data_IF_272279952584
#
_entry.id   IF_272279952584
#
_cell.length_a   1.000
_cell.length_b   1.000
_cell.length_c   1.000
_cell.angle_alpha   90.00
_cell.angle_beta   90.00
_cell.angle_gamma   90.00
#
_symmetry.space_group_name_H-M   'P 1'
#
loop_
_entity.id
_entity.type
_entity.pdbx_description
1 polymer ?
#
# COMPACT_ATOMS: atom_id res chain seq x y z
N UNK A 1 66.87 36.28 21.59
CA UNK A 1 65.79 35.15 20.74
C UNK A 1 64.54 34.96 21.64
N UNK A 2 63.52 36.15 21.32
CA UNK A 2 62.17 36.28 22.28
C UNK A 2 61.29 35.32 21.87
N UNK A 3 60.47 34.38 22.60
CA UNK A 3 59.59 33.71 21.85
C UNK A 3 58.65 34.31 22.37
N UNK A 4 57.41 34.66 21.68
CA UNK A 4 56.22 35.27 22.34
C UNK A 4 55.16 33.89 22.56
N UNK A 5 55.36 33.68 23.22
CA UNK A 5 53.78 32.84 23.53
C UNK A 5 52.29 33.50 23.51
N UNK A 6 51.50 33.43 22.37
CA UNK A 6 49.97 34.16 22.40
C UNK A 6 48.80 33.09 23.42
N UNK A 7 48.54 33.65 24.09
CA UNK A 7 47.15 32.98 24.81
C UNK A 7 45.98 32.22 23.53
N UNK A 8 45.95 30.97 23.46
CA UNK A 8 45.33 30.67 22.65
C UNK A 8 43.57 30.75 23.73
N UNK A 9 43.03 32.29 23.43
CA UNK A 9 41.62 31.90 24.08
C UNK A 9 40.59 30.84 23.30
N UNK A 10 40.32 29.54 24.09
CA UNK A 10 39.70 28.53 23.54
C UNK A 10 37.87 29.25 23.96
N UNK A 11 37.50 29.72 22.81
CA UNK A 11 35.88 30.35 22.60
C UNK A 11 35.00 28.68 22.88
N UNK A 12 34.85 28.46 24.03
CA UNK A 12 33.87 27.63 24.17
C UNK A 12 32.36 27.46 23.26
N UNK A 13 32.32 27.40 21.67
CA UNK A 13 31.09 27.32 21.38
C UNK A 13 29.98 26.86 22.32
N UNK A 14 29.52 27.35 22.91
CA UNK A 14 28.02 26.80 23.21
C UNK A 14 27.28 26.93 22.57
N UNK A 15 27.00 25.58 21.83
CA UNK A 15 25.61 25.67 21.15
C UNK A 15 25.12 25.91 21.87
N UNK A 16 23.52 26.52 21.92
CA UNK A 16 21.87 26.91 21.78
C UNK A 16 21.89 25.93 22.09
N UNK A 17 20.71 25.16 23.19
CA UNK A 17 20.12 24.20 23.49
C UNK A 17 19.06 24.01 21.99
N UNK A 18 19.26 23.10 21.43
CA UNK A 18 18.32 23.28 20.47
C UNK A 18 16.96 22.65 20.90
N UNK A 19 15.94 24.26 20.10
CA UNK A 19 14.58 24.29 20.57
C UNK A 19 13.78 22.50 20.83
N UNK A 20 13.11 22.64 21.63
CA UNK A 20 12.39 20.97 21.95
C UNK A 20 11.06 20.98 21.13
N UNK A 21 11.24 20.23 20.19
CA UNK A 21 10.16 19.83 19.24
C UNK A 21 8.75 19.92 19.73
N UNK A 22 7.71 20.36 19.43
CA UNK A 22 5.92 20.02 19.94
C UNK A 22 5.42 19.64 18.99
N UNK A 23 5.35 19.85 17.77
CA UNK A 23 4.33 18.83 16.93
C UNK A 23 5.07 18.48 16.01
N UNK A 24 4.52 16.93 15.44
CA UNK A 24 5.15 16.33 14.40
C UNK A 24 5.28 16.49 13.39
N UNK A 25 4.70 17.59 12.67
CA UNK A 25 5.17 18.37 11.52
C UNK A 25 6.57 18.86 11.74
N UNK A 26 6.74 19.52 12.81
CA UNK A 26 8.80 19.78 12.84
C UNK A 26 9.35 18.78 12.69
N UNK A 27 8.97 17.49 13.94
CA UNK A 27 10.11 16.44 13.80
C UNK A 27 10.13 15.92 12.51
N UNK A 28 8.95 15.32 11.40
CA UNK A 28 8.78 15.00 10.28
C UNK A 28 9.83 16.22 9.02
N UNK A 29 9.90 17.04 9.46
CA UNK A 29 10.97 18.56 8.39
C UNK A 29 12.14 18.30 8.75
N UNK A 30 12.73 17.23 9.81
CA UNK A 30 13.94 17.11 9.73
C UNK A 30 14.69 16.23 9.12
N UNK A 31 13.28 15.30 8.30
CA UNK A 31 14.03 14.15 7.32
C UNK A 31 14.42 15.00 5.98
N UNK A 32 15.00 16.15 5.78
CA UNK A 32 15.87 16.84 4.75
C UNK A 32 17.30 16.38 4.11
N UNK A 33 17.54 16.46 3.18
CA UNK A 33 18.66 16.22 2.43
C UNK A 33 19.80 17.11 3.09
N UNK A 34 20.30 16.62 4.28
CA UNK A 34 21.30 17.15 5.78
C UNK A 34 21.79 15.78 6.54
N UNK A 35 23.01 16.65 7.31
CA UNK A 35 23.36 15.65 8.41
C UNK A 35 21.76 16.08 9.72
N UNK A 36 21.73 14.29 9.73
CA UNK A 36 20.27 14.40 10.62
C UNK A 36 20.69 14.91 12.27
N UNK A 37 20.48 16.06 12.89
CA UNK A 37 20.12 16.67 14.30
C UNK A 37 19.15 15.73 14.93
N UNK A 38 20.08 15.43 16.26
CA UNK A 38 18.81 14.66 16.97
C UNK A 38 18.33 16.08 17.99
N UNK A 39 16.64 16.12 18.22
CA UNK A 39 16.41 17.09 19.28
C UNK A 39 15.29 16.09 20.03
N UNK A 40 15.40 16.72 20.94
CA UNK A 40 14.49 16.90 22.12
C UNK A 40 12.81 16.58 21.63
N UNK A 41 12.05 16.10 22.11
CA UNK A 41 10.46 15.94 21.61
C UNK A 41 9.76 16.19 22.63
N UNK A 42 8.63 16.96 22.93
CA UNK A 42 7.25 16.83 23.74
C UNK A 42 5.92 16.81 22.97
N UNK A 43 5.58 15.55 22.32
CA UNK A 43 4.57 16.08 21.51
C UNK A 43 3.21 15.39 22.39
N UNK A 44 2.21 16.35 22.05
CA UNK A 44 0.77 15.52 22.32
C UNK A 44 -0.24 15.48 21.20
N UNK A 45 -0.65 13.94 21.39
CA UNK A 45 -1.37 13.44 20.39
C UNK A 45 -2.34 12.39 20.61
N UNK A 46 -2.62 11.62 19.88
CA UNK A 46 -3.43 10.29 19.70
C UNK A 46 -2.65 9.16 19.23
N UNK A 47 -3.21 7.70 19.53
CA UNK A 47 -2.76 6.74 18.99
C UNK A 47 -3.40 6.53 17.76
N UNK A 48 -3.04 6.79 16.90
CA UNK A 48 -3.86 5.87 15.15
C UNK A 48 -3.75 4.43 14.93
N UNK A 49 -2.83 3.64 15.51
CA UNK A 49 -2.31 2.27 15.17
C UNK A 49 -1.45 1.61 15.87
N UNK A 50 -1.63 0.90 16.68
CA UNK A 50 -0.67 -0.41 17.41
C UNK A 50 -0.01 -0.86 16.16
N UNK A 51 1.51 -0.98 16.78
CA UNK A 51 2.30 -1.82 15.71
C UNK A 51 2.81 -3.03 16.69
N UNK A 52 2.85 -4.22 16.18
CA UNK A 52 3.77 -5.61 17.02
C UNK A 52 4.98 -4.94 17.30
N UNK A 53 5.14 -5.50 18.75
CA UNK A 53 7.12 -5.51 18.69
C UNK A 53 7.68 -5.29 17.58
N UNK A 54 8.60 -4.36 17.64
CA UNK A 54 9.76 -5.02 16.82
C UNK A 54 10.43 -5.27 16.56
N UNK A 55 10.55 -6.50 15.85
CA UNK A 55 11.48 -8.11 16.86
C UNK A 55 12.97 -7.98 16.03
N UNK A 56 13.54 -6.96 15.77
CA UNK A 56 14.67 -6.64 15.90
C UNK A 56 15.47 -5.42 17.00
N UNK A 57 14.47 -4.91 17.30
CA UNK A 57 15.13 -3.49 18.73
C UNK A 57 14.28 -4.24 19.53
N UNK A 58 13.18 -5.22 19.73
CA UNK A 58 12.26 -5.39 20.69
C UNK A 58 11.89 -4.03 21.44
N UNK A 59 11.52 -3.21 21.13
CA UNK A 59 10.68 -1.83 21.11
C UNK A 59 9.32 -2.42 20.92
N UNK A 60 8.26 -1.70 21.77
CA UNK A 60 7.16 -1.45 21.61
C UNK A 60 6.91 -0.25 20.57
N UNK A 61 6.01 -0.10 19.23
CA UNK A 61 5.58 0.62 18.44
C UNK A 61 4.07 1.17 18.28
N UNK A 62 4.00 2.51 17.78
CA UNK A 62 2.65 2.71 17.13
C UNK A 62 3.30 3.56 16.77
N UNK A 63 1.89 3.85 15.79
CA UNK A 63 1.56 5.62 15.09
C UNK A 63 0.62 6.72 15.69
N UNK A 64 1.71 7.39 15.74
CA UNK A 64 0.92 8.41 17.13
C UNK A 64 0.47 9.76 15.74
N UNK A 65 -0.34 10.56 16.08
CA UNK A 65 -0.87 11.66 15.40
C UNK A 65 -1.54 12.64 16.57
N UNK A 66 -0.58 14.32 15.91
CA UNK A 66 -1.31 15.21 16.10
C UNK A 66 -2.38 15.87 15.15
N UNK A 67 -2.31 17.05 15.41
CA UNK A 67 -3.25 18.36 14.20
C UNK A 67 -2.44 18.07 13.08
N UNK A 68 -1.13 17.94 13.08
CA UNK A 68 -0.20 18.63 11.91
C UNK A 68 0.42 17.57 11.24
N UNK A 69 -0.10 16.20 11.78
CA UNK A 69 1.01 14.67 11.02
C UNK A 69 0.17 13.37 12.05
N UNK A 70 1.42 12.40 11.62
CA UNK A 70 1.00 11.19 12.00
C UNK A 70 3.18 10.66 11.70
N UNK A 71 3.27 9.91 13.06
CA UNK A 71 5.11 9.52 13.06
C UNK A 71 4.80 8.14 13.82
N UNK A 72 5.85 7.47 13.34
CA UNK A 72 6.23 6.71 13.97
C UNK A 72 6.56 6.93 15.61
N UNK A 73 6.64 6.43 16.67
CA UNK A 73 7.35 6.14 18.16
C UNK A 73 7.35 4.58 18.24
N UNK A 74 8.36 4.52 18.81
CA UNK A 74 9.43 3.20 19.18
C UNK A 74 9.49 3.48 20.51
N UNK A 75 9.10 3.02 21.36
CA UNK A 75 8.84 3.20 22.98
C UNK A 75 9.51 2.19 23.73
N UNK A 76 10.07 1.81 24.85
CA UNK A 76 10.34 1.19 26.12
C UNK A 76 9.26 -0.21 25.91
N UNK A 77 9.92 -1.38 25.84
CA UNK A 77 8.63 -2.57 26.25
C UNK A 77 7.86 -2.48 27.72
N UNK A 78 6.77 -2.78 27.54
CA UNK A 78 5.67 -2.57 27.81
C UNK A 78 5.17 -1.26 28.61
N UNK A 79 5.46 -0.06 28.06
CA UNK A 79 4.99 1.18 28.00
C UNK A 79 3.45 1.94 27.38
N UNK A 80 3.18 1.02 26.65
CA UNK A 80 2.47 1.20 25.43
C UNK A 80 1.17 -0.03 25.82
N UNK A 81 1.31 -0.94 26.97
CA UNK A 81 0.84 -2.25 27.24
C UNK A 81 -1.11 -1.40 27.75
N UNK A 82 -1.75 -2.30 27.16
CA UNK A 82 -3.47 -2.00 27.74
C UNK A 82 -3.88 -0.21 26.04
N UNK A 83 -2.74 0.67 26.19
CA UNK A 83 -3.11 1.56 25.32
C UNK A 83 -3.83 1.46 23.99
N UNK A 84 -4.84 2.13 23.57
CA UNK A 84 -5.57 1.55 21.83
C UNK A 84 -5.67 2.83 21.39
N UNK A 85 -6.35 2.48 20.13
CA UNK A 85 -6.48 4.02 18.92
C UNK A 85 -7.00 4.68 19.55
N UNK A 86 -6.96 5.70 19.75
CA UNK A 86 -7.83 7.39 19.96
C UNK A 86 -7.16 7.83 21.55
N UNK A 87 -6.63 7.06 22.10
CA UNK A 87 -5.98 7.39 23.54
C UNK A 87 -4.87 7.98 23.27
N UNK A 88 -5.01 9.31 24.02
CA UNK A 88 -4.49 10.42 24.71
C UNK A 88 -3.02 10.58 25.00
N UNK A 89 -1.98 10.90 24.36
CA UNK A 89 -0.86 10.84 24.90
C UNK A 89 0.07 12.13 24.94
N UNK A 90 0.78 11.96 26.31
CA UNK A 90 1.85 13.33 26.03
C UNK A 90 3.21 12.06 25.56
N UNK A 91 3.64 12.14 24.62
CA UNK A 91 4.99 11.28 23.99
C UNK A 91 6.51 12.47 24.35
N UNK A 92 7.51 12.07 24.80
CA UNK A 92 8.78 12.86 25.52
C UNK A 92 10.10 11.87 24.62
N UNK A 93 10.77 12.27 24.07
CA UNK A 93 11.84 11.80 23.59
C UNK A 93 12.87 12.26 22.81
N UNK A 94 13.56 11.51 22.33
CA UNK A 94 14.10 12.21 20.77
C UNK A 94 14.10 12.14 19.39
N UNK A 95 13.84 13.10 18.46
CA UNK A 95 13.89 12.57 17.33
C UNK A 95 15.06 11.78 16.72
N UNK A 96 14.60 10.71 16.12
CA UNK A 96 15.64 10.02 15.48
C UNK A 96 15.48 9.78 13.92
N UNK A 97 16.34 9.09 13.16
CA UNK A 97 16.50 8.74 12.16
C UNK A 97 15.88 7.93 11.51
N UNK A 98 14.68 7.62 10.20
CA UNK A 98 14.32 6.39 10.25
C UNK A 98 14.65 5.81 8.89
N UNK A 99 14.05 4.74 8.48
CA UNK A 99 14.11 4.45 6.96
C UNK A 99 14.35 4.81 5.94
N UNK A 100 12.89 6.16 6.31
CA UNK A 100 12.56 6.62 5.15
C UNK A 100 12.37 7.99 5.74
N UNK A 101 11.44 8.11 6.62
CA UNK A 101 11.56 9.21 7.71
C UNK A 101 11.60 9.23 8.84
N UNK A 102 12.08 10.63 9.52
CA UNK A 102 12.06 10.62 10.92
C UNK A 102 10.86 9.81 11.85
N UNK A 103 11.32 9.50 12.91
CA UNK A 103 10.78 8.93 14.05
C UNK A 103 10.98 9.31 15.01
N UNK A 104 10.07 8.77 15.93
CA UNK A 104 10.33 9.51 17.51
C UNK A 104 10.60 8.01 18.41
N UNK A 105 12.05 7.89 19.38
CA UNK A 105 11.95 7.41 20.22
C UNK A 105 11.81 7.91 21.56
N UNK A 106 10.82 7.40 22.07
CA UNK A 106 9.95 7.88 23.63
C UNK A 106 10.97 7.25 24.70
N UNK A 107 11.39 7.99 25.51
CA UNK A 107 11.83 7.83 26.72
C UNK A 107 10.74 7.89 27.76
N UNK A 108 9.51 8.60 27.41
CA UNK A 108 8.53 8.00 28.31
C UNK A 108 7.32 8.60 27.51
N UNK A 109 6.23 7.75 27.84
CA UNK A 109 5.00 7.81 27.61
C UNK A 109 3.66 7.97 28.43
N UNK A 110 2.94 9.29 28.32
CA UNK A 110 1.99 8.89 29.43
C UNK A 110 0.40 9.86 28.87
N UNK A 111 -0.66 8.53 29.37
CA UNK A 111 -2.14 8.79 29.02
C UNK A 111 -2.45 9.82 29.47
N UNK A 112 -2.94 10.45 28.83
CA UNK A 112 -3.89 11.81 29.60
C UNK A 112 -5.44 11.41 28.92
N UNK A 113 -5.48 10.45 29.09
CA UNK A 113 -7.54 10.34 28.48
C UNK A 113 -7.70 10.06 27.28
N UNK A 114 -8.73 9.85 26.47
CA UNK A 114 -9.11 9.61 24.99
C UNK A 114 -8.84 11.51 24.59
N UNK A 115 -9.05 11.42 23.06
CA UNK A 115 -8.28 12.56 22.04
C UNK A 115 -9.26 12.44 20.91
N UNK A 116 -9.47 13.35 19.91
CA UNK A 116 -10.25 13.28 18.65
C UNK A 116 -9.59 12.80 17.94
N UNK A 117 -9.12 11.75 16.98
CA UNK A 117 -8.87 11.34 16.41
C UNK A 117 -8.66 12.13 14.83
N UNK A 118 -7.29 13.28 14.22
CA UNK A 118 -7.08 13.68 12.92
C UNK A 118 -8.15 13.16 12.21
N UNK A 119 -8.56 13.79 11.06
CA UNK A 119 -9.44 13.83 9.86
C UNK A 119 -8.40 12.93 8.85
N UNK A 120 -8.95 11.77 7.94
CA UNK A 120 -7.55 11.09 7.38
C UNK A 120 -7.71 12.12 6.07
N UNK A 121 -6.42 12.18 5.82
CA UNK A 121 -6.21 13.45 4.06
C UNK A 121 -6.35 12.07 3.37
N UNK A 122 -7.75 12.91 2.46
CA UNK A 122 -7.34 12.27 1.03
C UNK A 122 -6.14 11.98 0.01
N UNK A 123 -6.19 11.10 -0.51
CA UNK A 123 -5.04 10.79 -1.54
C UNK A 123 -5.26 9.95 -2.93
N UNK A 124 -3.98 10.07 -3.90
CA UNK A 124 -4.24 9.38 -5.12
C UNK A 124 -3.33 8.77 -4.95
N UNK A 125 -3.05 7.60 -6.33
CA UNK A 125 -2.07 6.32 -6.10
C UNK A 125 -0.65 7.55 -6.38
N UNK A 126 -0.73 8.01 -7.34
CA UNK A 126 0.46 9.14 -7.53
C UNK A 126 1.26 9.72 -6.86
N UNK A 127 0.63 10.43 -5.88
CA UNK A 127 0.15 10.87 -4.33
C UNK A 127 1.15 10.19 -3.60
N UNK A 128 0.89 8.48 -3.00
CA UNK A 128 1.47 7.64 -2.67
C UNK A 128 2.86 7.56 -2.78
N UNK A 129 2.75 7.15 -4.39
CA UNK A 129 4.21 6.34 -5.44
C UNK A 129 4.83 7.74 -4.84
N UNK A 130 4.87 8.76 -4.44
CA UNK A 130 6.05 9.80 -3.95
C UNK A 130 6.74 9.08 -3.13
N UNK A 131 6.02 8.25 -1.99
CA UNK A 131 6.65 8.21 -0.94
C UNK A 131 6.75 9.51 0.75
N UNK A 132 5.93 10.15 0.09
CA UNK A 132 5.36 11.42 1.14
C UNK A 132 4.92 11.20 1.93
N UNK A 133 3.83 10.35 1.63
CA UNK A 133 2.86 9.90 2.55
C UNK A 133 3.14 8.95 3.99
N UNK A 134 4.20 8.22 3.78
CA UNK A 134 5.09 7.46 4.58
C UNK A 134 4.44 7.67 6.01
N UNK A 135 3.38 6.78 7.04
CA UNK A 135 3.37 7.21 8.05
C UNK A 135 2.16 7.82 8.14
N UNK A 136 1.50 8.39 7.64
CA UNK A 136 0.14 9.23 7.36
C UNK A 136 -0.91 8.62 7.19
N UNK A 137 -1.69 9.36 7.89
CA UNK A 137 -3.01 8.89 8.06
C UNK A 137 -4.04 9.26 6.79
N UNK A 138 -4.10 8.39 6.13
CA UNK A 138 -5.29 8.57 4.54
C UNK A 138 -6.39 7.69 4.28
N UNK A 139 -7.18 8.52 3.32
CA UNK A 139 -8.20 7.94 3.06
C UNK A 139 -8.47 7.83 1.16
N UNK A 140 -8.34 6.44 0.96
CA UNK A 140 -8.50 6.21 -0.72
C UNK A 140 -9.71 5.30 -0.72
N UNK A 141 -9.96 5.57 -2.51
CA UNK A 141 -11.13 4.53 -3.01
C UNK A 141 -10.17 3.63 -4.06
N UNK A 142 -10.62 2.86 -3.82
CA UNK A 142 -10.48 1.63 -5.33
C UNK A 142 -11.13 0.84 -5.51
N UNK A 143 -11.07 0.04 -6.48
CA UNK A 143 -11.42 -1.47 -6.28
C UNK A 143 -10.87 -2.81 -6.43
N UNK A 144 -11.41 -3.12 -5.50
CA UNK A 144 -11.15 -4.72 -4.86
C UNK A 144 -10.93 -5.87 -5.56
N UNK A 145 -9.49 -5.92 -6.06
CA UNK A 145 -8.92 -7.31 -7.02
C UNK A 145 -8.82 -8.40 -6.38
N UNK A 146 -7.96 -8.85 -5.52
CA UNK A 146 -8.45 -9.98 -4.71
C UNK A 146 -8.64 -9.54 -3.21
N UNK A 147 -8.84 -10.39 -2.57
CA UNK A 147 -9.16 -10.60 -1.11
C UNK A 147 -8.88 -11.74 -0.42
N UNK A 148 -7.75 -12.09 0.42
CA UNK A 148 -8.06 -12.83 1.15
C UNK A 148 -6.52 -12.85 2.22
N UNK A 149 -6.80 -14.27 3.10
CA UNK A 149 -5.72 -14.37 4.10
C UNK A 149 -4.75 -14.58 3.69
N UNK A 150 -3.09 -14.15 4.71
CA UNK A 150 -2.15 -14.65 3.37
C UNK A 150 -1.31 -15.76 4.61
N UNK A 151 -0.68 -16.31 3.64
CA UNK A 151 -0.26 -17.96 3.57
C UNK A 151 0.91 -17.70 5.04
N UNK A 152 0.83 -18.67 5.80
CA UNK A 152 1.46 -19.27 7.34
C UNK A 152 3.10 -18.43 6.30
N UNK A 153 3.54 -18.33 7.57
CA UNK A 153 3.70 -17.65 8.78
C UNK A 153 2.66 -16.57 9.27
N UNK A 154 2.60 -15.62 8.04
CA UNK A 154 1.65 -14.65 7.53
C UNK A 154 0.16 -15.02 7.83
N UNK A 155 -0.54 -14.48 8.89
CA UNK A 155 -2.03 -14.57 8.87
C UNK A 155 -2.79 -13.39 8.82
N UNK A 156 -1.99 -12.05 8.05
CA UNK A 156 -2.72 -10.81 7.36
C UNK A 156 -3.71 -11.11 7.03
N UNK A 157 -4.76 -10.63 6.98
CA UNK A 157 -6.08 -10.18 6.37
C UNK A 157 -5.61 -9.16 5.03
N UNK A 158 -5.45 -9.45 3.89
CA UNK A 158 -4.82 -8.69 2.64
C UNK A 158 -6.47 -8.60 1.93
N UNK A 159 -6.23 -7.53 0.87
CA UNK A 159 -7.04 -7.11 0.17
C UNK A 159 -6.00 -6.35 -0.90
N UNK A 160 -6.17 -6.55 -2.58
CA UNK A 160 -5.25 -5.80 -3.62
C UNK A 160 -6.60 -4.73 -4.04
N UNK A 161 -6.21 -3.66 -4.40
CA UNK A 161 -7.25 -2.85 -4.56
C UNK A 161 -6.09 -2.29 -5.74
N UNK A 162 -7.15 -1.76 -7.08
CA UNK A 162 -7.01 -0.92 -8.06
C UNK A 162 -7.08 0.38 -8.30
N UNK A 163 -6.33 1.43 -7.97
CA UNK A 163 -6.44 2.23 -7.38
C UNK A 163 -6.12 3.60 -8.87
N UNK A 164 -6.72 4.22 -9.33
CA UNK A 164 -6.15 5.37 -10.73
C UNK A 164 -5.01 5.39 -11.23
N UNK A 165 -3.89 4.24 -11.61
CA UNK A 165 -2.60 3.57 -12.14
C UNK A 165 -1.93 3.26 -11.59
N UNK A 166 -2.84 2.41 -10.27
CA UNK A 166 -2.01 1.36 -9.60
C UNK A 166 -2.25 0.44 -8.90
N UNK A 167 -1.82 -0.40 -8.03
CA UNK A 167 -2.12 -1.06 -6.93
C UNK A 167 -1.94 -1.05 -5.98
N UNK A 168 -2.38 -1.11 -4.81
CA UNK A 168 -2.11 -1.35 -3.44
C UNK A 168 -2.50 -2.14 -2.78
N UNK A 169 -1.75 -2.52 -1.68
CA UNK A 169 -2.28 -3.90 -0.46
C UNK A 169 -2.73 -2.94 0.27
N UNK A 170 -3.97 -3.32 0.75
CA UNK A 170 -4.52 -2.90 2.18
C UNK A 170 -4.64 -4.46 3.15
N UNK A 171 -3.92 -3.82 4.36
CA UNK A 171 -3.70 -5.10 5.38
C UNK A 171 -4.68 -4.29 6.32
N UNK A 172 -5.94 -5.24 6.98
CA UNK A 172 -6.31 -4.93 8.14
C UNK A 172 -6.11 -5.28 9.27
N UNK A 173 -6.16 -4.81 10.73
CA UNK A 173 -6.07 -5.58 11.90
C UNK A 173 -6.61 -6.19 12.07
N UNK A 174 -8.43 -6.27 11.90
CA UNK A 174 -9.42 -6.91 12.59
C UNK A 174 -10.13 -8.12 11.34
N UNK A 175 -9.24 -8.51 10.45
CA UNK A 175 -9.25 -9.23 8.91
C UNK A 175 -10.72 -8.68 8.29
N UNK A 176 -11.19 -7.62 7.88
CA UNK A 176 -12.03 -7.36 7.21
C UNK A 176 -11.53 -7.07 5.61
N UNK A 177 -10.19 -6.91 5.65
CA UNK A 177 -10.18 -6.99 3.96
C UNK A 177 -9.98 -8.17 3.09
N UNK A 178 -9.78 -9.56 3.82
CA UNK A 178 -9.88 -10.98 3.85
C UNK A 178 -11.17 -11.36 3.34
N UNK A 179 -12.21 -10.53 3.22
CA UNK A 179 -13.90 -10.75 3.43
C UNK A 179 -14.49 -9.82 2.11
N UNK A 180 -13.32 -9.06 1.61
CA UNK A 180 -13.83 -8.01 0.97
C UNK A 180 -14.65 -8.62 -0.77
N UNK A 181 -15.41 -7.98 -1.16
CA UNK A 181 -16.04 -8.96 -2.29
C UNK A 181 -15.04 -7.89 -3.78
N UNK A 182 -14.74 -9.17 -4.34
CA UNK A 182 -14.18 -8.96 -5.73
C UNK A 182 -14.64 -8.04 -6.36
N UNK A 183 -14.18 -6.91 -7.21
CA UNK A 183 -15.00 -5.68 -8.19
C UNK A 183 -15.85 -5.29 -7.44
N UNK A 184 -15.88 -4.89 -6.21
CA UNK A 184 -16.57 -3.69 -5.73
C UNK A 184 -15.92 -3.14 -5.14
N UNK A 185 -16.44 -1.63 -5.08
CA UNK A 185 -15.78 -0.27 -4.81
C UNK A 185 -15.88 -0.28 -3.36
N UNK A 186 -14.62 0.46 -3.33
CA UNK A 186 -14.69 0.06 -1.33
C UNK A 186 -13.68 1.78 -1.42
N UNK A 187 -13.65 2.50 -0.13
CA UNK A 187 -13.20 3.50 0.09
C UNK A 187 -12.65 2.78 1.60
N UNK A 188 -11.04 3.10 1.94
CA UNK A 188 -10.31 2.88 2.73
C UNK A 188 -9.26 3.76 3.91
N UNK A 189 -9.52 3.77 5.00
CA UNK A 189 -9.19 4.77 5.69
C UNK A 189 -7.96 3.78 6.73
N UNK A 190 -6.72 4.68 6.57
CA UNK A 190 -5.58 4.00 7.34
C UNK A 190 -3.91 4.53 7.26
N UNK A 191 -3.40 3.89 7.75
CA UNK A 191 -2.07 4.59 7.56
C UNK A 191 -0.96 3.76 6.62
N UNK A 192 -0.43 4.66 5.34
CA UNK A 192 0.70 4.34 4.53
C UNK A 192 2.06 3.78 5.09
N UNK A 193 2.30 2.73 4.87
CA UNK A 193 3.64 2.30 4.91
C UNK A 193 4.66 2.18 3.44
N UNK A 194 5.61 2.32 3.36
CA UNK A 194 6.39 2.25 2.41
C UNK A 194 6.79 0.38 2.44
N UNK A 195 7.08 -0.14 1.96
CA UNK A 195 7.66 -1.31 1.14
C UNK A 195 9.20 -1.27 1.09
N UNK A 196 10.42 -1.58 1.35
CA UNK A 196 11.92 -1.47 1.17
C UNK A 196 12.31 -2.38 0.57
N UNK A 197 13.04 -2.64 -0.50
CA UNK A 197 14.17 -3.16 -0.98
C UNK A 197 15.13 -3.49 0.11
N UNK A 198 16.32 -4.77 -0.15
CA UNK A 198 17.17 -4.83 0.79
C UNK A 198 18.47 -4.02 1.00
N UNK A 199 18.38 -2.87 -0.27
CA UNK A 199 19.05 -2.09 -0.59
C UNK A 199 18.76 -0.36 -0.12
N UNK A 200 17.50 -0.48 0.32
CA UNK A 200 16.74 0.44 1.12
C UNK A 200 15.72 1.86 -0.37
N UNK A 201 15.47 0.99 -0.76
CA UNK A 201 14.81 1.61 -2.05
C UNK A 201 13.17 1.28 -1.67
N UNK A 202 12.66 2.66 -1.80
CA UNK A 202 11.11 2.29 -1.98
C UNK A 202 10.51 1.26 -2.74
N UNK A 203 9.65 0.17 -2.54
CA UNK A 203 9.36 -0.95 -3.86
C UNK A 203 7.74 -0.51 -3.98
N UNK A 204 7.17 -0.45 -2.97
CA UNK A 204 5.71 0.15 -3.33
C UNK A 204 4.77 0.37 -2.10
N UNK A 205 3.97 1.43 -2.11
CA UNK A 205 3.01 1.51 -0.60
C UNK A 205 2.36 0.60 -0.32
N UNK A 206 1.64 0.64 0.95
CA UNK A 206 0.63 -0.36 1.26
C UNK A 206 -0.11 0.25 2.74
N UNK A 207 -0.94 -0.07 2.80
CA UNK A 207 -2.35 0.44 3.60
C UNK A 207 -2.63 -0.12 5.29
N UNK A 208 -2.55 -0.22 6.15
CA UNK A 208 -2.43 -0.58 7.48
C UNK A 208 -3.45 -0.20 7.71
N UNK A 209 -5.13 -0.69 8.29
CA UNK A 209 -6.42 -0.10 8.52
C UNK A 209 -6.12 -0.84 9.57
N UNK A 210 -6.36 -0.13 10.71
CA UNK A 210 -6.51 0.03 12.22
C UNK A 210 -7.92 -0.68 12.92
N UNK A 211 -7.69 -1.63 13.90
CA UNK A 211 -8.65 -2.06 14.22
C UNK A 211 -9.89 -1.37 14.87
N UNK A 212 -10.73 -2.16 14.06
CA UNK A 212 -12.49 -1.10 14.55
C UNK A 212 -12.42 -0.04 13.75
N UNK A 213 -11.52 0.53 12.61
CA UNK A 213 -12.07 1.14 11.51
C UNK A 213 -12.00 0.19 10.04
N UNK A 214 -14.06 0.98 10.00
CA UNK A 214 -14.78 0.07 8.80
C UNK A 214 -14.21 0.56 7.52
N UNK A 215 -14.03 -0.68 6.61
CA UNK A 215 -13.67 -0.28 4.80
C UNK A 215 -14.93 -0.45 4.72
N UNK A 216 -15.41 0.68 3.55
CA UNK A 216 -16.63 0.67 2.98
C UNK A 216 -17.01 0.78 1.72
N UNK A 217 -17.76 0.24 1.81
CA UNK A 217 -18.02 -0.39 0.40
C UNK A 217 -19.02 0.56 -0.33
N UNK A 218 -18.46 1.15 -0.81
CA UNK A 218 -18.89 2.70 -1.56
C UNK A 218 -20.31 2.40 -2.89
N UNK A 219 -20.00 1.03 -3.15
CA UNK A 219 -20.69 0.41 -4.61
C UNK A 219 -20.21 -1.38 -4.62
N UNK A 220 -21.48 -1.71 -4.07
CA UNK A 220 -21.00 -3.52 -4.48
C UNK A 220 -20.91 -3.73 -6.03
N UNK A 221 -20.84 -5.14 -6.07
CA UNK A 221 -19.80 -5.59 -6.95
C UNK A 221 -21.11 -5.49 -8.44
N UNK A 222 -20.58 -5.39 -9.59
CA UNK A 222 -21.67 -5.49 -10.54
C UNK A 222 -22.82 -6.60 -10.62
N UNK A 223 -23.65 -6.86 -10.55
CA UNK A 223 -24.79 -7.88 -11.02
C UNK A 223 -24.34 -8.55 -11.85
N UNK A 224 -23.84 -8.36 -13.29
CA UNK A 224 -23.92 -8.94 -14.11
C UNK A 224 -22.11 -8.55 -14.51
N UNK A 225 -21.47 -9.63 -15.26
CA UNK A 225 -20.27 -8.81 -15.24
C UNK A 225 -20.10 -9.10 -17.70
N UNK A 226 -20.42 -7.75 -18.05
CA UNK A 226 -20.25 -7.79 -19.21
C UNK A 226 -19.37 -8.33 -20.26
N UNK A 227 -20.10 -9.12 -21.36
CA UNK A 227 -19.13 -9.72 -22.33
C UNK A 227 -18.82 -8.94 -23.31
N UNK A 228 -17.24 -8.48 -23.58
CA UNK A 228 -16.36 -7.78 -24.22
C UNK A 228 -15.79 -8.61 -25.48
N UNK A 229 -15.93 -7.94 -26.92
CA UNK A 229 -14.72 -8.31 -27.73
C UNK A 229 -13.26 -8.14 -27.14
N UNK A 230 -12.35 -8.77 -27.51
CA UNK A 230 -11.00 -8.80 -27.30
C UNK A 230 -10.78 -7.48 -28.10
N UNK A 231 -11.63 -6.78 -29.28
CA UNK A 231 -10.61 -5.95 -29.97
C UNK A 231 -11.39 -4.76 -29.73
N UNK A 232 -12.39 -4.75 -28.38
CA UNK A 232 -12.83 -3.49 -27.90
C UNK A 232 -12.63 -3.30 -26.31
N UNK A 233 -11.57 -3.98 -25.75
CA UNK A 233 -11.73 -4.37 -24.35
C UNK A 233 -10.98 -2.69 -23.57
N UNK A 234 -10.09 -2.24 -24.43
CA UNK A 234 -9.87 -0.86 -23.69
C UNK A 234 -10.46 0.26 -24.87
N UNK A 235 -11.35 -0.21 -25.27
CA UNK A 235 -12.17 1.05 -26.02
C UNK A 235 -13.19 1.56 -24.85
N UNK A 236 -13.22 2.98 -24.75
CA UNK A 236 -14.12 3.47 -24.22
C UNK A 236 -15.72 3.26 -24.48
N UNK A 237 -15.79 2.84 -23.22
CA UNK A 237 -17.94 2.78 -23.25
C UNK A 237 -18.70 3.33 -22.16
N UNK A 238 -19.44 3.69 -22.99
CA UNK A 238 -20.34 4.20 -21.34
C UNK A 238 -21.13 2.99 -20.80
N UNK A 239 -20.72 1.92 -21.20
CA UNK A 239 -21.70 0.79 -20.47
C UNK A 239 -20.74 -0.04 -19.64
N UNK A 240 -20.73 0.11 -18.60
CA UNK A 240 -19.03 -0.07 -17.20
C UNK A 240 -18.25 0.52 -17.27
N UNK A 241 -18.31 0.72 -16.07
CA UNK A 241 -17.28 1.85 -15.11
C UNK A 241 -15.95 1.22 -15.78
N UNK A 242 -14.77 2.18 -15.90
CA UNK A 242 -13.32 1.07 -16.37
C UNK A 242 -13.02 0.83 -15.10
N UNK A 243 -11.42 -0.40 -15.04
CA UNK A 243 -11.08 -0.96 -13.96
C UNK A 243 -12.16 -2.16 -13.31
N UNK A 244 -13.70 -2.57 -13.52
CA UNK A 244 -14.08 -3.40 -13.64
C UNK A 244 -13.92 -4.44 -14.59
N UNK A 245 -14.71 -5.70 -13.96
CA UNK A 245 -14.45 -7.03 -14.10
C UNK A 245 -15.16 -6.74 -16.09
N UNK A 246 -14.53 -7.73 -16.83
CA UNK A 246 -15.29 -8.06 -17.77
C UNK A 246 -15.14 -9.40 -18.03
N UNK A 247 -16.08 -9.88 -19.50
CA UNK A 247 -15.79 -11.30 -19.58
C UNK A 247 -15.63 -11.25 -21.00
N UNK A 248 -14.70 -12.22 -21.65
CA UNK A 248 -14.09 -12.77 -22.82
C UNK A 248 -14.74 -13.88 -23.30
N UNK A 249 -14.71 -14.19 -24.77
CA UNK A 249 -14.38 -15.98 -25.12
C UNK A 249 -13.44 -15.32 -26.27
N UNK A 250 -13.12 -16.78 -26.42
CA UNK A 250 -11.52 -17.05 -27.47
C UNK A 250 -11.69 -18.37 -27.49
N UNK A 251 -10.67 -18.38 -28.42
CA UNK A 251 -9.89 -20.01 -28.61
C UNK A 251 -8.69 -20.09 -28.22
N UNK A 252 -8.19 -20.95 -27.40
CA UNK A 252 -7.10 -21.30 -26.91
C UNK A 252 -6.16 -21.62 -28.17
N UNK A 253 -5.01 -20.90 -28.44
CA UNK A 253 -3.94 -20.35 -29.28
C UNK A 253 -2.49 -20.73 -28.78
N UNK A 254 -2.15 -20.32 -27.43
CA UNK A 254 -1.15 -20.94 -26.81
C UNK A 254 -1.13 -20.95 -25.45
N UNK A 255 -0.67 -22.16 -24.45
CA UNK A 255 -0.56 -22.02 -23.34
C UNK A 255 0.62 -22.47 -22.36
N UNK A 256 0.89 -21.84 -21.27
CA UNK A 256 2.26 -21.93 -20.53
C UNK A 256 1.65 -22.20 -18.98
N UNK A 257 1.77 -23.13 -18.99
CA UNK A 257 1.39 -23.72 -17.50
C UNK A 257 1.67 -22.94 -16.23
N UNK A 258 0.97 -22.37 -15.40
CA UNK A 258 1.06 -21.20 -14.62
C UNK A 258 1.51 -20.29 -14.49
N UNK A 259 1.69 -19.93 -15.69
CA UNK A 259 1.55 -18.34 -16.23
C UNK A 259 1.11 -17.69 -17.25
N UNK A 260 0.64 -18.04 -18.11
CA UNK A 260 -0.58 -17.38 -19.37
C UNK A 260 -0.87 -18.40 -20.14
N UNK A 261 -2.29 -17.89 -20.83
CA UNK A 261 -3.07 -18.34 -21.81
C UNK A 261 -3.72 -17.57 -22.94
N UNK A 262 -2.87 -18.06 -24.17
CA UNK A 262 -3.63 -17.12 -25.52
C UNK A 262 -4.83 -17.46 -25.96
N UNK A 263 -5.38 -16.58 -25.67
CA UNK A 263 -6.80 -16.72 -26.68
C UNK A 263 -7.07 -15.75 -28.33
N UNK A 264 -7.74 -16.02 -29.20
CA UNK A 264 -7.83 -15.80 -30.43
C UNK A 264 -9.47 -15.64 -30.27
N UNK A 265 -9.60 -14.44 -30.74
CA UNK A 265 -11.37 -14.01 -31.07
C UNK A 265 -11.21 -13.34 -32.44
N UNK A 266 -11.73 -13.82 -33.41
CA UNK A 266 -11.60 -13.19 -34.80
C UNK A 266 -10.71 -12.41 -35.66
N UNK A 267 -9.33 -12.81 -35.33
CA UNK A 267 -8.14 -12.87 -35.52
C UNK A 267 -7.26 -11.88 -34.65
N UNK A 268 -8.28 -11.23 -33.45
CA UNK A 268 -7.72 -10.49 -32.48
C UNK A 268 -7.52 -11.51 -30.94
N UNK A 269 -5.43 -11.18 -30.73
CA UNK A 269 -5.15 -11.82 -29.53
C UNK A 269 -4.91 -11.34 -28.66
N UNK A 270 -5.03 -12.14 -27.09
CA UNK A 270 -5.27 -11.37 -25.94
C UNK A 270 -4.13 -12.21 -25.39
N UNK A 271 -3.06 -11.74 -24.27
CA UNK A 271 -2.55 -12.58 -23.28
C UNK A 271 -3.45 -12.58 -22.01
N UNK A 272 -3.70 -13.83 -21.26
CA UNK A 272 -4.20 -14.00 -20.26
C UNK A 272 -3.40 -14.42 -18.99
N UNK A 273 -3.33 -13.62 -17.73
CA UNK A 273 -2.19 -14.60 -16.66
C UNK A 273 -2.97 -15.32 -16.35
N UNK A 274 -2.58 -16.25 -15.57
CA UNK A 274 -2.99 -17.53 -14.92
C UNK A 274 -1.85 -17.28 -13.62
N UNK A 275 -2.66 -17.89 -12.52
CA UNK A 275 -2.48 -18.05 -11.48
C UNK A 275 -2.39 -19.86 -10.76
N UNK A 276 -3.39 -20.36 -11.90
CA UNK A 276 -3.29 -21.58 -11.88
C UNK A 276 -2.65 -22.77 -12.58
N UNK A 277 -2.37 -23.93 -11.59
CA UNK A 277 -1.70 -24.93 -13.06
C UNK A 277 -2.43 -25.76 -13.96
N UNK A 278 -3.74 -25.03 -14.21
CA UNK A 278 -4.71 -26.26 -15.09
C UNK A 278 -4.38 -25.93 -16.26
N UNK A 279 -4.02 -27.36 -16.92
CA UNK A 279 -3.67 -27.33 -18.27
C UNK A 279 -4.68 -27.03 -19.15
N UNK A 280 -4.68 -26.33 -20.15
CA UNK A 280 -5.38 -26.32 -21.17
C UNK A 280 -4.95 -26.44 -22.52
N UNK A 281 -5.41 -26.69 -23.92
CA UNK A 281 -5.33 -27.48 -24.96
C UNK A 281 -5.68 -26.35 -26.36
N UNK A 282 -4.35 -26.14 -27.39
CA UNK A 282 -4.69 -25.48 -28.51
C UNK A 282 -6.22 -25.70 -29.00
N UNK A 283 -6.68 -24.81 -29.39
CA UNK A 283 -8.15 -25.48 -29.88
C UNK A 283 -9.41 -25.54 -28.87
N UNK A 284 -8.80 -25.15 -27.26
CA UNK A 284 -10.02 -25.42 -26.74
C UNK A 284 -10.76 -23.90 -26.71
N UNK A 285 -12.06 -23.93 -26.47
CA UNK A 285 -12.91 -22.55 -26.48
C UNK A 285 -13.26 -22.29 -25.11
N UNK A 286 -12.46 -20.87 -24.40
CA UNK A 286 -12.73 -20.72 -22.96
C UNK A 286 -13.76 -19.41 -23.12
N UNK A 287 -14.17 -19.03 -21.72
CA UNK A 287 -14.81 -18.10 -21.11
C UNK A 287 -13.88 -17.46 -20.22
N UNK A 288 -13.39 -16.32 -20.05
CA UNK A 288 -12.65 -15.64 -18.79
C UNK A 288 -13.04 -14.73 -18.44
N UNK A 289 -13.13 -14.34 -17.57
CA UNK A 289 -13.68 -13.55 -16.77
C UNK A 289 -12.31 -12.81 -15.29
N UNK A 290 -12.42 -11.63 -15.73
CA UNK A 290 -10.84 -11.05 -15.29
C UNK A 290 -11.05 -9.57 -15.24
N UNK A 291 -9.96 -9.06 -15.30
CA UNK A 291 -9.72 -7.59 -15.10
C UNK A 291 -8.85 -7.44 -16.64
N UNK A 292 -9.78 -6.41 -16.95
CA UNK A 292 -8.65 -5.74 -18.21
C UNK A 292 -7.86 -4.78 -18.01
N UNK A 293 -6.69 -5.36 -18.22
CA UNK A 293 -5.46 -3.74 -18.56
C UNK A 293 -4.59 -4.27 -19.22
N UNK A 294 -4.02 -2.63 -19.08
CA UNK A 294 -2.84 -1.67 -20.49
C UNK A 294 -1.92 -2.89 -20.66
N UNK A 295 -1.66 -3.51 -21.43
CA UNK A 295 -0.14 -4.52 -21.42
C UNK A 295 1.02 -3.48 -22.44
N UNK A 296 1.45 -4.24 -22.78
CA UNK A 296 3.23 -3.57 -23.43
C UNK A 296 3.12 -2.96 -24.81
N UNK A 297 1.62 -3.98 -25.41
CA UNK A 297 1.56 -4.03 -26.93
C UNK A 297 0.06 -4.08 -27.14
N UNK A 298 -0.85 -4.55 -26.15
CA UNK A 298 -2.21 -4.94 -26.28
C UNK A 298 -2.68 -5.00 -24.87
N UNK A 299 -4.02 -5.02 -24.87
CA UNK A 299 -4.97 -5.39 -23.69
C UNK A 299 -4.31 -6.50 -23.02
N UNK A 300 -4.43 -7.02 -21.92
CA UNK A 300 -4.12 -8.13 -21.32
C UNK A 300 -5.15 -8.44 -20.42
N UNK A 301 -5.11 -9.67 -19.74
CA UNK A 301 -6.32 -10.02 -18.12
C UNK A 301 -5.45 -10.36 -17.33
N UNK A 302 -5.83 -9.56 -16.25
CA UNK A 302 -5.29 -10.19 -14.42
C UNK A 302 -6.69 -10.52 -13.79
N UNK A 303 -5.83 -11.55 -12.55
CA UNK A 303 -6.89 -12.06 -11.94
C UNK A 303 -8.44 -12.84 -12.22
N UNK A 304 -8.16 -13.64 -13.25
CA UNK A 304 -9.02 -14.29 -13.92
C UNK A 304 -9.42 -15.75 -12.91
N UNK A 305 -10.29 -15.58 -14.22
CA UNK A 305 -11.40 -17.33 -13.53
C UNK A 305 -11.72 -17.36 -15.09
N UNK A 306 -11.21 -18.76 -15.30
CA UNK A 306 -11.27 -19.88 -16.92
C UNK A 306 -12.63 -20.41 -16.38
N UNK A 307 -13.64 -20.09 -17.93
CA UNK A 307 -14.52 -21.48 -18.11
C UNK A 307 -14.38 -21.99 -19.17
N UNK A 308 -14.04 -23.18 -19.02
CA UNK A 308 -14.32 -24.20 -20.68
C UNK A 308 -15.56 -24.42 -21.07
N UNK A 309 -15.42 -24.26 -22.52
CA UNK A 309 -16.71 -24.40 -23.26
C UNK A 309 -16.88 -25.55 -24.02
N UNK A 310 -15.68 -25.61 -24.89
CA UNK A 310 -16.21 -26.83 -25.92
C UNK A 310 -14.85 -27.26 -26.34
N UNK A 311 -14.43 -28.17 -27.08
CA UNK A 311 -13.48 -28.08 -28.44
C UNK A 311 -13.52 -27.62 -29.20
N UNK A 312 -13.12 -26.66 -29.94
CA UNK A 312 -13.65 -25.79 -31.12
C UNK A 312 -11.77 -26.00 -32.40
N UNK A 313 -12.03 -25.71 -33.60
CA UNK A 313 -11.15 -25.82 -34.13
C UNK A 313 -9.74 -24.73 -33.92
N UNK A 314 -8.44 -25.47 -33.67
CA UNK A 314 -7.44 -23.97 -33.79
C UNK A 314 -7.33 -22.63 -34.68
N UNK A 315 -7.11 -21.70 -34.77
CA UNK A 315 -6.77 -20.31 -35.77
C UNK A 315 -6.25 -20.70 -36.85
N UNK A 316 -6.08 -20.44 -37.79
CA UNK A 316 -5.31 -20.99 -38.76
C UNK A 316 -4.22 -19.69 -38.57
N UNK A 317 -2.70 -20.07 -38.65
CA UNK A 317 -1.66 -19.05 -38.38
C UNK A 317 -1.80 -18.34 -39.73
N UNK A 318 -1.59 -16.98 -39.26
CA UNK A 318 -1.14 -15.94 -40.29
C UNK A 318 0.03 -16.08 -40.40
N UNK A 319 0.11 -16.36 -41.81
CA UNK A 319 1.20 -16.06 -42.84
C UNK A 319 2.03 -14.39 -42.99
N UNK A 320 3.40 -14.59 -42.35
CA UNK A 320 3.74 -13.55 -42.10
C UNK A 320 4.39 -13.10 -43.91
N UNK A 321 4.16 -11.88 -44.27
CA UNK A 321 5.11 -11.48 -45.38
C UNK A 321 6.25 -10.54 -45.08
N UNK A 322 7.58 -11.19 -44.98
CA UNK A 322 8.54 -10.87 -45.35
C UNK A 322 8.92 -9.27 -46.11
#
# INVERSE_FOLDING_TARGET
>A
MFLLCLPFAGGSVTAAPASELTTVAEVRALGGAGEFVEHSVRLRGVILLELAVDPTTGLDAFMFADASASIYVASPPGRISGLKRGDLLEVRGLAARGDFAPIVVASGVTAQGTGAIPPPAPVTFDQLATGRFDGQYVEISGIVRSSRQAAPPDSRALAELSIGGGRLVVNSQDGQAQSLPVDSEVRVTGVVFQQFSRTGQAIHPFLVVPYGVPIVITRPPPADVPLRRIDRLMAFSSEGAPGHRVRIRGVVTHHQPGESLWLEEDSHGIRVHLHESAAYTVGESVEVVGFAVQGNYSPEMEDVSVLRLALANPPRPTVLKT
#
